data_IF_732740921742
#
_entry.id   IF_732740921742
#
_cell.length_a   1.000
_cell.length_b   1.000
_cell.length_c   1.000
_cell.angle_alpha   90.00
_cell.angle_beta   90.00
_cell.angle_gamma   90.00
#
_symmetry.space_group_name_H-M   'P 1'
#
loop_
_entity.id
_entity.type
_entity.pdbx_description
1 polymer ?
#
# COMPACT_ATOMS: atom_id res chain seq x y z
N UNK A 1 9.48 -17.78 31.04
CA UNK A 1 8.82 -16.99 29.51
C UNK A 1 9.44 -16.92 28.03
N UNK A 2 9.83 -17.90 27.70
CA UNK A 2 9.84 -17.67 25.79
C UNK A 2 9.28 -17.38 25.22
N UNK A 3 9.57 -16.14 24.84
CA UNK A 3 8.82 -15.27 23.40
C UNK A 3 9.10 -16.28 22.15
N UNK A 4 7.77 -16.21 21.62
CA UNK A 4 8.04 -16.82 20.08
C UNK A 4 7.73 -16.04 19.48
N UNK A 5 8.39 -16.08 18.85
CA UNK A 5 8.99 -15.24 17.78
C UNK A 5 8.08 -15.64 16.20
N UNK A 6 7.59 -14.32 15.55
CA UNK A 6 6.43 -15.41 14.24
C UNK A 6 7.22 -14.73 13.16
N UNK A 7 7.13 -14.92 11.76
CA UNK A 7 7.46 -14.74 10.65
C UNK A 7 6.90 -13.77 10.29
N UNK A 8 7.39 -12.53 9.63
CA UNK A 8 6.73 -11.39 9.03
C UNK A 8 6.02 -11.78 7.84
N UNK A 9 6.03 -12.95 7.14
CA UNK A 9 5.09 -13.42 6.45
C UNK A 9 4.02 -13.75 6.91
N UNK A 10 3.77 -14.80 8.10
CA UNK A 10 2.73 -15.16 8.97
C UNK A 10 1.81 -14.03 8.98
N UNK A 11 2.67 -13.11 9.89
CA UNK A 11 1.79 -11.72 10.27
C UNK A 11 1.05 -11.27 9.17
N UNK A 12 1.72 -10.89 7.98
CA UNK A 12 0.76 -10.62 6.80
C UNK A 12 -0.12 -11.33 6.35
N UNK A 13 -0.08 -12.83 6.18
CA UNK A 13 -1.27 -13.48 5.92
C UNK A 13 -2.02 -13.75 6.77
N UNK A 14 -1.82 -13.64 8.41
CA UNK A 14 -3.11 -13.86 8.83
C UNK A 14 -3.92 -12.58 9.51
N UNK A 15 -3.19 -11.10 8.83
CA UNK A 15 -3.79 -9.85 8.91
C UNK A 15 -4.84 -9.94 7.69
N UNK A 16 -4.34 -10.12 6.54
CA UNK A 16 -5.10 -10.27 5.25
C UNK A 16 -6.20 -11.25 5.25
N UNK A 17 -6.34 -12.08 6.05
CA UNK A 17 -7.32 -13.24 6.27
C UNK A 17 -7.94 -12.87 7.41
N UNK A 18 -7.73 -12.11 8.13
CA UNK A 18 -8.64 -11.44 9.12
C UNK A 18 -9.76 -10.35 8.80
N UNK A 19 -9.21 -9.65 7.48
CA UNK A 19 -9.77 -8.75 6.85
C UNK A 19 -10.85 -8.91 5.77
N UNK A 20 -10.43 -10.42 5.46
CA UNK A 20 -11.21 -10.67 4.74
C UNK A 20 -12.34 -11.83 5.15
N UNK A 21 -12.42 -12.17 6.52
CA UNK A 21 -12.96 -13.34 7.21
C UNK A 21 -13.88 -12.43 7.96
N UNK A 22 -13.04 -11.18 8.50
CA UNK A 22 -13.93 -9.67 9.26
C UNK A 22 -14.10 -10.92 11.15
N UNK A 23 -13.46 -11.89 11.66
CA UNK A 23 -13.12 -12.66 12.34
C UNK A 23 -12.02 -13.27 13.17
N UNK A 24 -11.65 -12.31 13.92
CA UNK A 24 -10.10 -12.74 14.15
C UNK A 24 -9.97 -13.98 15.14
N UNK A 25 -10.70 -14.49 15.81
CA UNK A 25 -10.92 -16.04 16.25
C UNK A 25 -11.50 -17.12 15.82
N UNK A 26 -11.43 -17.00 14.51
CA UNK A 26 -11.89 -17.51 13.47
C UNK A 26 -10.26 -18.36 12.45
N UNK A 27 -9.89 -16.77 12.53
CA UNK A 27 -8.37 -17.06 11.60
C UNK A 27 -7.35 -17.34 12.58
N UNK A 28 -7.43 -17.13 13.97
CA UNK A 28 -6.42 -17.39 15.17
C UNK A 28 -6.39 -18.64 15.63
N UNK A 29 -7.60 -19.71 15.68
CA UNK A 29 -7.80 -20.73 15.41
C UNK A 29 -7.28 -21.79 14.57
N UNK A 30 -7.37 -21.24 12.94
CA UNK A 30 -6.73 -21.66 11.54
C UNK A 30 -5.07 -21.47 11.79
N UNK A 31 -4.42 -21.26 12.72
CA UNK A 31 -2.99 -20.38 12.34
C UNK A 31 -2.56 -20.64 14.19
N UNK A 32 -3.40 -21.40 14.94
CA UNK A 32 -2.84 -22.08 16.33
C UNK A 32 -2.52 -21.13 16.76
N UNK A 33 -3.33 -19.78 16.62
CA UNK A 33 -2.87 -18.50 17.40
C UNK A 33 -4.09 -18.23 18.61
N UNK A 34 -3.50 -17.10 19.80
CA UNK A 34 -4.40 -16.65 20.40
C UNK A 34 -5.38 -15.30 19.80
N UNK A 35 -6.53 -14.99 19.64
CA UNK A 35 -7.58 -14.30 19.17
C UNK A 35 -7.38 -12.93 19.66
N UNK A 36 -6.54 -12.57 21.33
CA UNK A 36 -6.09 -11.52 21.31
C UNK A 36 -5.08 -10.93 20.24
N UNK A 37 -3.76 -12.15 20.04
CA UNK A 37 -2.79 -11.66 19.16
C UNK A 37 -3.35 -11.23 17.90
N UNK A 38 -3.76 -11.96 17.13
CA UNK A 38 -4.62 -11.67 15.65
C UNK A 38 -5.15 -10.33 15.76
N UNK A 39 -6.13 -10.15 16.61
CA UNK A 39 -6.85 -8.77 17.11
C UNK A 39 -5.55 -8.04 17.26
N UNK A 40 -4.93 -7.76 18.19
CA UNK A 40 -3.66 -6.81 18.27
C UNK A 40 -2.52 -6.63 16.56
N UNK A 41 -2.22 -7.52 15.94
CA UNK A 41 -1.54 -7.46 14.79
C UNK A 41 -2.91 -6.90 13.82
N UNK A 42 -4.03 -6.88 13.87
CA UNK A 42 -5.02 -6.03 12.96
C UNK A 42 -4.68 -4.63 13.61
N UNK A 43 -4.96 -4.41 14.77
CA UNK A 43 -5.07 -3.07 15.17
C UNK A 43 -3.84 -2.36 14.69
N UNK A 44 -2.25 -3.10 15.20
CA UNK A 44 -1.04 -2.75 14.98
C UNK A 44 -1.22 -1.98 13.15
N UNK A 45 -1.44 -3.21 12.36
CA UNK A 45 -1.21 -2.71 11.15
C UNK A 45 -2.27 -1.99 10.74
N UNK A 46 -3.58 -1.98 11.22
CA UNK A 46 -4.34 -0.45 10.84
C UNK A 46 -4.07 0.82 11.39
N UNK A 47 -2.78 0.89 12.42
CA UNK A 47 -2.53 2.14 13.02
C UNK A 47 -1.63 2.34 12.12
N UNK A 48 -0.43 1.68 11.60
CA UNK A 48 0.52 2.14 10.64
C UNK A 48 -0.24 2.41 9.69
N UNK A 49 -0.85 1.79 8.89
CA UNK A 49 -1.81 2.24 7.52
C UNK A 49 -2.39 3.74 7.77
N UNK A 50 -2.52 3.89 8.90
CA UNK A 50 -3.19 5.53 9.19
C UNK A 50 -1.94 6.46 9.79
N UNK A 51 -0.70 6.04 10.05
CA UNK A 51 0.51 6.81 10.29
C UNK A 51 0.42 7.43 8.55
N UNK A 52 -0.20 7.10 7.93
CA UNK A 52 -0.01 7.95 6.67
C UNK A 52 -0.56 9.10 6.61
N UNK A 53 -1.41 9.42 7.70
CA UNK A 53 -2.50 10.62 8.22
C UNK A 53 -2.59 11.09 9.35
N UNK A 54 -2.00 10.72 9.96
CA UNK A 54 -1.60 11.50 11.63
C UNK A 54 -0.21 11.83 12.01
N UNK A 55 0.17 13.00 12.94
CA UNK A 55 1.64 13.01 13.38
C UNK A 55 1.83 12.57 14.93
N UNK A 56 2.10 10.79 14.73
CA UNK A 56 2.67 10.51 16.78
C UNK A 56 4.00 9.85 16.95
N UNK A 57 4.40 10.16 17.11
CA UNK A 57 5.81 10.26 17.87
C UNK A 57 5.98 8.86 17.83
N UNK A 58 7.80 8.59 16.67
CA UNK A 58 8.40 7.31 16.47
C UNK A 58 9.10 6.87 15.97
N UNK A 59 10.51 7.52 16.58
CA UNK A 59 11.82 6.96 16.31
C UNK A 59 11.97 6.78 14.87
N UNK A 60 13.08 8.20 14.20
CA UNK A 60 14.87 8.31 13.67
C UNK A 60 14.25 6.95 12.16
N UNK A 61 14.52 5.93 11.99
CA UNK A 61 14.01 5.10 11.08
C UNK A 61 13.38 5.21 9.72
N UNK A 62 12.35 5.36 10.10
CA UNK A 62 10.76 5.73 9.52
C UNK A 62 11.16 6.87 8.50
N UNK A 63 11.75 8.01 8.60
CA UNK A 63 12.04 9.15 8.04
C UNK A 63 12.80 9.36 6.47
N UNK A 64 13.81 8.33 6.72
CA UNK A 64 14.77 8.20 5.33
C UNK A 64 14.21 6.83 4.32
N UNK A 65 13.49 6.39 4.85
CA UNK A 65 12.71 5.58 3.89
C UNK A 65 11.00 6.78 3.37
N UNK A 66 10.65 7.01 3.97
CA UNK A 66 9.17 8.13 3.83
C UNK A 66 10.21 9.56 2.46
N UNK A 67 11.09 9.53 2.80
CA UNK A 67 11.92 10.61 1.87
C UNK A 67 12.08 9.83 0.33
N UNK A 68 13.04 9.04 0.71
CA UNK A 68 12.88 8.27 -0.54
C UNK A 68 12.16 7.89 -1.11
N UNK A 69 10.85 7.19 -0.67
CA UNK A 69 9.33 6.87 -1.17
C UNK A 69 8.70 8.12 -1.39
N UNK A 70 8.53 9.83 -1.19
CA UNK A 70 8.37 10.82 -1.63
C UNK A 70 9.12 10.97 -3.03
N UNK A 71 10.35 11.20 -2.90
CA UNK A 71 11.12 11.03 -3.62
C UNK A 71 10.85 10.40 -5.52
N UNK A 72 10.59 8.64 -4.92
CA UNK A 72 9.86 8.50 -5.69
C UNK A 72 8.62 8.75 -6.75
N UNK A 73 7.94 8.67 -5.68
CA UNK A 73 6.86 9.17 -5.78
C UNK A 73 6.64 10.33 -6.94
N UNK A 74 7.26 11.51 -6.65
CA UNK A 74 7.66 12.80 -7.34
C UNK A 74 7.89 12.55 -8.62
N UNK A 75 9.34 11.32 -8.67
CA UNK A 75 9.79 11.39 -10.11
C UNK A 75 8.58 10.47 -11.10
N UNK A 76 8.06 9.56 -10.31
CA UNK A 76 6.86 8.98 -11.39
C UNK A 76 5.70 9.55 -11.73
N UNK A 77 5.70 10.61 -10.81
CA UNK A 77 4.53 11.79 -11.29
C UNK A 77 4.58 12.44 -12.60
N UNK A 78 6.00 12.89 -12.19
CA UNK A 78 6.66 13.66 -13.74
C UNK A 78 6.82 13.12 -14.90
N UNK A 79 7.21 11.66 -15.05
CA UNK A 79 7.58 10.49 -15.82
C UNK A 79 5.68 10.56 -16.31
N UNK A 80 5.10 10.27 -15.53
CA UNK A 80 3.45 10.41 -15.97
C UNK A 80 2.95 11.64 -16.27
N UNK A 81 3.07 12.84 -16.28
CA UNK A 81 2.82 13.74 -16.83
C UNK A 81 3.10 14.14 -18.18
N UNK A 82 4.62 13.52 -18.17
CA UNK A 82 5.46 13.61 -19.25
C UNK A 82 4.67 12.65 -20.90
N UNK A 83 4.43 11.69 -20.08
CA UNK A 83 3.52 10.64 -21.24
C UNK A 83 2.07 10.78 -21.25
N UNK A 84 1.78 11.86 -20.88
CA UNK A 84 0.28 12.28 -21.06
C UNK A 84 0.47 13.30 -21.85
N UNK A 85 0.95 13.73 -21.82
CA UNK A 85 1.59 14.73 -22.71
C UNK A 85 2.22 14.76 -24.01
N UNK A 86 2.83 13.68 -24.35
CA UNK A 86 3.25 12.74 -25.41
C UNK A 86 2.01 12.16 -25.93
N UNK A 87 1.15 11.88 -25.38
CA UNK A 87 0.21 11.23 -25.84
C UNK A 87 -0.86 12.04 -26.61
N UNK A 88 -1.38 13.34 -25.61
CA UNK A 88 -2.00 14.59 -26.12
C UNK A 88 -1.59 15.20 -27.21
N UNK A 89 -0.07 15.36 -27.32
CA UNK A 89 0.39 15.58 -28.77
C UNK A 89 0.36 14.88 -29.68
N UNK A 90 0.60 13.53 -29.53
CA UNK A 90 0.30 12.34 -30.89
C UNK A 90 -1.36 12.49 -31.13
N UNK A 91 -2.50 12.35 -29.97
CA UNK A 91 -3.19 12.40 -30.30
C UNK A 91 -3.73 13.43 -31.01
N UNK A 92 -3.42 14.94 -31.22
CA UNK A 92 -3.38 16.16 -31.99
C UNK A 92 -3.18 16.00 -33.17
N UNK A 93 -1.95 15.03 -33.09
CA UNK A 93 -1.02 15.34 -34.82
C UNK A 93 -2.24 14.25 -35.35
N UNK A 94 -2.75 13.03 -34.56
CA UNK A 94 -3.69 11.95 -35.91
C UNK A 94 -4.78 13.07 -36.07
N UNK A 95 -5.55 13.20 -35.28
CA UNK A 95 -6.82 13.96 -35.19
C UNK A 95 -6.62 15.19 -36.29
N UNK A 96 -4.79 15.90 -36.49
CA UNK A 96 -4.61 17.01 -37.78
C UNK A 96 -4.63 16.05 -39.35
N UNK A 97 -3.87 14.73 -38.92
CA UNK A 97 -3.81 14.35 -40.17
C UNK A 97 -4.90 13.87 -41.08
N UNK A 98 -5.64 12.85 -39.63
CA UNK A 98 -6.84 12.26 -40.61
C UNK A 98 -8.22 12.62 -39.63
N UNK A 99 -9.00 13.38 -39.78
CA UNK A 99 -10.21 14.11 -39.24
C UNK A 99 -10.89 12.88 -39.02
N UNK A 100 -11.05 12.02 -39.76
CA UNK A 100 -12.49 10.81 -39.82
C UNK A 100 -11.56 9.65 -38.79
N UNK A 101 -10.31 9.79 -37.89
CA UNK A 101 -10.06 9.03 -36.90
C UNK A 101 -10.44 9.62 -35.78
N UNK A 102 -11.24 8.85 -35.35
CA UNK A 102 -11.92 8.87 -33.59
C UNK A 102 -11.12 7.69 -32.86
N UNK A 103 -10.03 8.49 -32.15
CA UNK A 103 -9.92 7.76 -31.34
C UNK A 103 -11.23 7.71 -30.16
N UNK A 104 -11.20 6.46 -29.40
CA UNK A 104 -12.01 5.99 -28.60
C UNK A 104 -11.06 5.86 -26.77
#
# INVERSE_FOLDING_TARGET
MQSKKYSQELKKQVFRESLEVGNAAIVARKHDLSANMVSRWVREHKNQSNIGFSPVHGNGSYNQNAKALESENEKLKKLLGEKDLEIAILRDLVKKTNPQFKIK
#
